data_IF_663351570270
#
_entry.id   IF_663351570270
#
_cell.length_a   1.000
_cell.length_b   1.000
_cell.length_c   1.000
_cell.angle_alpha   90.00
_cell.angle_beta   90.00
_cell.angle_gamma   90.00
#
_symmetry.space_group_name_H-M   'P 1'
#
loop_
_entity.id
_entity.type
_entity.pdbx_description
1 polymer ?
#
# COMPACT_ATOMS: atom_id res chain seq x y z
N UNK A 1 -10.57 -1.86 24.94
CA UNK A 1 -10.77 -1.42 23.54
C UNK A 1 -8.98 -2.27 23.05
N UNK A 2 -9.41 -2.44 21.79
CA UNK A 2 -7.82 -3.11 20.87
C UNK A 2 -6.90 -1.93 20.87
N UNK A 3 -6.00 -2.04 21.16
CA UNK A 3 -4.43 -0.71 21.32
C UNK A 3 -3.71 -1.10 20.26
N UNK A 4 -3.92 -2.12 19.74
CA UNK A 4 -3.01 -2.84 18.52
C UNK A 4 -3.73 -1.64 17.33
N UNK A 5 -2.13 -1.28 17.00
CA UNK A 5 -2.61 -1.08 15.11
C UNK A 5 -3.54 -1.88 13.98
N UNK A 6 -4.49 -1.22 13.18
CA UNK A 6 -4.93 -2.21 12.39
C UNK A 6 -3.50 -2.41 11.09
N UNK A 7 -3.55 -3.35 10.92
CA UNK A 7 -2.17 -3.77 9.50
C UNK A 7 -2.93 -4.86 8.17
N UNK A 8 -3.06 -3.83 7.33
CA UNK A 8 -3.44 -4.44 5.83
C UNK A 8 -2.14 -4.82 4.65
N UNK A 9 -2.24 -5.85 4.37
CA UNK A 9 -1.03 -6.28 3.46
C UNK A 9 -1.60 -6.25 1.72
N UNK A 10 -0.61 -5.86 0.61
CA UNK A 10 -0.77 -5.80 -0.47
C UNK A 10 0.25 -6.55 -1.09
N UNK A 11 -0.18 -7.34 -2.02
CA UNK A 11 0.72 -8.15 -2.82
C UNK A 11 1.01 -7.71 -3.70
N UNK A 12 2.15 -7.16 -4.59
CA UNK A 12 2.16 -7.22 -6.16
C UNK A 12 3.16 -7.95 -6.72
N UNK A 13 2.18 -9.20 -7.61
CA UNK A 13 2.71 -10.03 -8.19
C UNK A 13 4.04 -9.70 -9.45
N UNK A 14 3.92 -8.80 -10.12
CA UNK A 14 4.52 -8.25 -10.87
C UNK A 14 6.10 -8.12 -10.29
N UNK A 15 6.19 -7.28 -9.25
CA UNK A 15 7.40 -6.74 -8.54
C UNK A 15 7.54 -8.12 -7.28
N UNK A 16 6.88 -8.41 -7.04
CA UNK A 16 6.97 -9.50 -5.67
C UNK A 16 6.87 -8.70 -4.23
N UNK A 17 6.72 -7.40 -4.73
CA UNK A 17 7.04 -6.40 -3.27
C UNK A 17 5.37 -6.80 -2.48
N UNK A 18 5.29 -6.25 -0.97
CA UNK A 18 4.69 -6.23 -0.15
C UNK A 18 4.17 -5.03 0.11
N UNK A 19 3.69 -4.69 0.20
CA UNK A 19 3.04 -3.09 0.59
C UNK A 19 2.04 -3.25 1.81
N UNK A 20 2.11 -2.22 3.01
CA UNK A 20 1.45 -2.57 4.20
C UNK A 20 0.75 -0.84 4.09
N UNK A 21 -0.53 -1.34 4.74
CA UNK A 21 -1.19 -0.29 5.07
C UNK A 21 -1.14 -0.29 7.08
N UNK A 22 -0.95 0.71 7.65
CA UNK A 22 -0.92 0.56 9.05
C UNK A 22 -1.71 1.62 9.58
N UNK A 23 -2.87 1.28 10.13
CA UNK A 23 -3.56 2.67 10.55
C UNK A 23 -4.20 2.12 12.17
N UNK A 24 -4.18 3.67 12.96
CA UNK A 24 -4.40 3.28 14.46
C UNK A 24 -6.09 3.81 14.24
N UNK A 25 -6.80 3.25 14.73
CA UNK A 25 -8.24 2.90 14.65
C UNK A 25 -8.84 4.03 15.79
N UNK A 26 -7.97 4.83 16.81
CA UNK A 26 -8.21 5.71 18.02
C UNK A 26 -8.03 6.74 17.10
N UNK A 27 -7.23 6.76 16.58
CA UNK A 27 -6.46 8.73 15.89
C UNK A 27 -6.80 8.85 14.63
N UNK A 28 -7.50 7.52 14.01
CA UNK A 28 -7.12 7.74 12.64
C UNK A 28 -6.13 8.17 11.29
N UNK A 29 -5.08 8.20 12.12
CA UNK A 29 -3.63 8.75 11.46
C UNK A 29 -3.05 6.71 10.81
N UNK A 30 -3.01 6.75 9.57
CA UNK A 30 -2.87 5.91 9.05
C UNK A 30 -1.10 6.31 8.08
N UNK A 31 -0.52 5.19 8.14
CA UNK A 31 0.79 5.38 7.25
C UNK A 31 0.71 3.51 6.22
N UNK A 32 1.09 4.36 5.14
CA UNK A 32 1.88 3.29 4.12
C UNK A 32 3.28 3.15 3.95
N UNK A 33 3.68 1.60 3.69
CA UNK A 33 5.21 1.35 4.12
C UNK A 33 5.02 0.13 2.38
N UNK A 34 6.30 0.84 1.85
CA UNK A 34 6.72 0.61 0.73
C UNK A 34 5.70 0.54 -0.53
N UNK A 35 5.00 1.87 -1.31
CA UNK A 35 3.85 1.89 -2.07
C UNK A 35 4.57 1.63 -3.21
N UNK A 36 4.31 0.81 -3.94
CA UNK A 36 4.59 0.38 -5.36
C UNK A 36 3.89 1.03 -6.36
N UNK A 37 4.82 1.73 -7.18
CA UNK A 37 4.03 2.48 -8.46
C UNK A 37 4.08 1.72 -10.01
N UNK A 38 2.77 1.77 -10.46
CA UNK A 38 2.92 1.05 -11.62
C UNK A 38 3.54 1.79 -12.88
N UNK A 39 4.58 1.52 -13.29
CA UNK A 39 5.65 2.28 -14.05
C UNK A 39 5.30 0.90 -15.36
N UNK A 40 5.42 1.82 -16.83
CA UNK A 40 5.49 1.23 -17.53
C UNK A 40 6.88 1.36 -18.53
N UNK A 41 7.69 0.39 -18.47
CA UNK A 41 9.40 1.35 -19.03
C UNK A 41 9.36 1.22 -20.52
N UNK A 42 8.03 0.67 -21.55
CA UNK A 42 8.14 0.56 -22.63
C UNK A 42 7.78 2.20 -23.07
N UNK A 43 6.59 2.43 -22.36
CA UNK A 43 5.88 4.05 -22.59
C UNK A 43 6.87 4.85 -21.90
N UNK A 44 6.87 4.89 -20.79
CA UNK A 44 7.66 6.19 -19.62
C UNK A 44 6.26 6.08 -19.09
N UNK A 45 5.25 5.70 -18.92
CA UNK A 45 4.20 6.12 -18.32
C UNK A 45 3.82 5.21 -16.67
N UNK A 46 3.44 6.69 -16.02
CA UNK A 46 3.07 5.96 -14.54
C UNK A 46 1.36 6.00 -14.41
N UNK A 47 1.06 4.64 -14.17
CA UNK A 47 -0.57 4.59 -13.40
C UNK A 47 -0.61 5.12 -12.28
N UNK A 48 -1.64 5.80 -11.67
CA UNK A 48 -2.34 5.99 -10.38
C UNK A 48 -3.39 4.76 -10.26
N UNK A 49 -3.48 3.20 -9.81
CA UNK A 49 -4.53 3.13 -9.97
C UNK A 49 -5.06 2.79 -7.91
N UNK A 50 -6.43 2.97 -7.94
CA UNK A 50 -7.02 2.81 -6.46
C UNK A 50 -7.12 0.87 -6.18
N UNK A 51 -6.08 0.68 -5.63
CA UNK A 51 -6.27 -0.66 -5.07
C UNK A 51 -7.40 -0.50 -4.20
N UNK A 52 -8.66 -1.75 -4.27
CA UNK A 52 -9.93 -1.37 -3.68
C UNK A 52 -9.63 -2.54 -2.74
#
# INVERSE_FOLDING_TARGET
>A
MPTSADIQAFFDEATNTVSYLVSDPRTHQAAIIDPVLDYDHRSGKVLISTQK
#
